data_IF_739811134262
#
_entry.id   IF_739811134262
#
_cell.length_a   1.000
_cell.length_b   1.000
_cell.length_c   1.000
_cell.angle_alpha   90.00
_cell.angle_beta   90.00
_cell.angle_gamma   90.00
#
_symmetry.space_group_name_H-M   'P 1'
#
loop_
_entity.id
_entity.type
_entity.pdbx_description
1 polymer ?
#
# COMPACT_ATOMS: atom_id res chain seq x y z
N UNK A 1 -18.58 -21.83 -15.45
CA UNK A 1 -19.04 -22.18 -14.05
C UNK A 1 -19.48 -21.14 -13.36
N UNK A 2 -20.08 -21.75 -12.06
CA UNK A 2 -20.95 -20.49 -11.28
C UNK A 2 -20.14 -20.05 -10.74
N UNK A 3 -20.33 -18.56 -10.93
CA UNK A 3 -19.20 -17.16 -10.45
C UNK A 3 -20.05 -16.90 -8.47
N UNK A 4 -19.36 -16.56 -7.30
CA UNK A 4 -19.80 -16.68 -6.49
C UNK A 4 -20.57 -15.30 -6.37
N UNK A 5 -20.67 -14.29 -7.46
CA UNK A 5 -21.98 -13.56 -7.48
C UNK A 5 -23.30 -14.44 -7.97
N UNK A 6 -22.91 -15.05 -9.14
CA UNK A 6 -24.33 -15.76 -9.49
C UNK A 6 -25.00 -16.33 -8.63
N UNK A 7 -23.79 -17.15 -7.63
CA UNK A 7 -24.48 -17.95 -6.71
C UNK A 7 -25.14 -17.17 -5.54
N UNK A 8 -24.75 -16.20 -4.76
CA UNK A 8 -25.50 -15.17 -4.16
C UNK A 8 -26.69 -14.31 -4.45
N UNK A 9 -26.69 -13.70 -5.95
CA UNK A 9 -28.03 -13.41 -6.49
C UNK A 9 -29.18 -14.49 -6.95
N UNK A 10 -28.80 -15.38 -6.84
CA UNK A 10 -29.42 -16.50 -7.46
C UNK A 10 -30.75 -16.91 -7.01
N UNK A 11 -31.77 -17.25 -7.93
CA UNK A 11 -33.09 -17.60 -7.23
C UNK A 11 -33.15 -18.83 -6.33
N UNK A 12 -32.65 -19.82 -6.33
CA UNK A 12 -32.66 -20.98 -5.59
C UNK A 12 -32.03 -20.67 -4.38
N UNK A 13 -31.08 -19.42 -4.20
CA UNK A 13 -31.07 -18.68 -3.28
C UNK A 13 -31.85 -17.77 -2.54
N UNK A 14 -32.48 -17.40 -3.21
CA UNK A 14 -33.51 -16.33 -2.50
C UNK A 14 -34.70 -17.12 -1.90
N UNK A 15 -35.13 -18.54 -2.29
CA UNK A 15 -35.94 -19.28 -1.84
C UNK A 15 -36.22 -20.39 -0.65
N UNK A 16 -34.46 -20.31 -0.12
CA UNK A 16 -34.25 -20.59 1.35
C UNK A 16 -34.55 -19.41 2.26
N UNK A 17 -35.27 -19.74 3.60
CA UNK A 17 -35.31 -18.68 4.19
C UNK A 17 -34.07 -19.09 5.05
N UNK A 18 -33.69 -17.71 5.49
CA UNK A 18 -32.60 -17.85 6.50
C UNK A 18 -32.15 -18.19 7.80
N UNK A 19 -32.66 -19.28 8.75
CA UNK A 19 -32.59 -19.67 9.87
C UNK A 19 -31.03 -19.78 10.71
N UNK A 20 -30.17 -19.38 9.38
CA UNK A 20 -28.36 -19.30 9.90
C UNK A 20 -28.10 -17.80 10.21
N UNK A 21 -26.83 -17.15 10.29
CA UNK A 21 -26.92 -16.08 10.19
C UNK A 21 -26.42 -15.65 8.56
N UNK A 22 -26.45 -13.80 8.45
CA UNK A 22 -26.12 -12.91 9.82
C UNK A 22 -28.00 -12.57 10.53
N UNK A 23 -27.77 -11.63 11.36
CA UNK A 23 -28.90 -11.47 12.16
C UNK A 23 -30.31 -11.05 11.35
N UNK A 24 -29.87 -10.16 10.33
CA UNK A 24 -30.85 -9.30 9.36
C UNK A 24 -31.66 -10.40 8.76
N UNK A 25 -31.13 -11.36 8.49
CA UNK A 25 -32.55 -12.32 7.84
C UNK A 25 -32.61 -12.41 6.29
N UNK A 26 -31.56 -11.58 5.89
CA UNK A 26 -31.96 -11.15 4.44
C UNK A 26 -33.27 -10.68 4.11
N UNK A 27 -33.84 -9.81 5.02
CA UNK A 27 -34.81 -8.90 4.97
C UNK A 27 -34.67 -7.26 4.76
N UNK A 28 -34.75 -7.22 3.90
CA UNK A 28 -34.93 -5.87 3.24
C UNK A 28 -34.63 -4.82 4.10
N UNK A 29 -36.09 -5.33 4.86
CA UNK A 29 -36.56 -3.74 5.87
C UNK A 29 -35.50 -3.15 6.98
N UNK A 30 -34.96 -4.30 6.90
CA UNK A 30 -33.77 -3.93 8.31
C UNK A 30 -32.35 -3.66 7.58
N UNK A 31 -32.32 -3.42 6.02
CA UNK A 31 -30.94 -3.50 4.96
C UNK A 31 -30.75 -1.88 5.26
N UNK A 32 -31.60 -0.67 5.46
CA UNK A 32 -31.55 0.46 5.10
C UNK A 32 -30.93 1.15 3.92
N UNK A 33 -31.31 0.44 2.64
CA UNK A 33 -30.81 0.38 1.44
C UNK A 33 -29.34 -0.45 1.20
N UNK A 34 -28.73 -1.24 1.87
CA UNK A 34 -27.90 -2.04 1.95
C UNK A 34 -28.02 -3.51 1.29
N UNK A 35 -27.12 -4.10 0.72
CA UNK A 35 -27.55 -5.09 -0.21
C UNK A 35 -27.77 -6.66 0.80
N UNK A 36 -28.53 -6.66 1.82
CA UNK A 36 -28.71 -7.61 2.81
C UNK A 36 -29.24 -9.13 2.53
N UNK A 37 -29.97 -8.77 0.63
CA UNK A 37 -29.96 -10.26 0.46
C UNK A 37 -29.08 -11.17 -0.11
N UNK A 38 -27.92 -10.25 -0.18
CA UNK A 38 -26.64 -10.91 -0.83
C UNK A 38 -25.70 -11.33 0.15
N UNK A 39 -25.87 -11.02 1.71
CA UNK A 39 -24.85 -11.00 2.78
C UNK A 39 -25.46 -12.16 3.74
N UNK A 40 -24.19 -13.23 3.55
CA UNK A 40 -24.33 -14.39 4.08
C UNK A 40 -22.93 -14.74 4.60
N UNK A 41 -22.70 -15.87 5.39
CA UNK A 41 -21.64 -16.81 5.76
C UNK A 41 -21.47 -17.75 5.10
N UNK A 42 -20.47 -18.60 5.50
CA UNK A 42 -20.44 -20.08 5.35
C UNK A 42 -21.44 -20.88 5.69
N UNK A 43 -22.26 -20.71 4.68
CA UNK A 43 -23.26 -21.59 4.49
C UNK A 43 -22.81 -22.78 2.90
N UNK A 44 -23.77 -24.08 3.39
CA UNK A 44 -23.74 -25.23 2.07
C UNK A 44 -23.40 -24.51 1.00
N UNK A 45 -22.37 -25.06 0.18
CA UNK A 45 -22.51 -24.40 -0.88
C UNK A 45 -22.01 -23.29 -1.72
N UNK A 46 -21.17 -22.55 -0.62
CA UNK A 46 -20.77 -21.51 -1.10
C UNK A 46 -19.24 -21.50 -0.11
N UNK A 47 -18.71 -22.75 0.25
CA UNK A 47 -17.53 -22.95 0.56
C UNK A 47 -16.94 -22.57 2.15
N UNK A 48 -16.05 -22.60 2.45
CA UNK A 48 -15.39 -21.83 3.27
C UNK A 48 -13.47 -20.99 3.03
N UNK A 49 -13.64 -20.11 3.62
CA UNK A 49 -12.31 -19.26 3.51
C UNK A 49 -11.19 -19.66 3.66
N UNK A 50 -11.35 -20.54 5.13
CA UNK A 50 -10.08 -20.92 5.82
C UNK A 50 -9.72 -22.77 5.59
N UNK A 51 -11.13 -23.14 4.63
CA UNK A 51 -10.29 -24.91 3.67
C UNK A 51 -10.58 -24.49 2.42
N UNK A 52 -11.12 -23.63 1.94
CA UNK A 52 -11.39 -22.76 0.38
C UNK A 52 -10.75 -24.41 -0.57
N UNK A 53 -12.35 -25.33 -0.67
CA UNK A 53 -12.28 -27.11 -1.48
C UNK A 53 -13.16 -26.43 -2.57
N UNK A 54 -13.83 -25.58 -2.60
CA UNK A 54 -15.19 -25.47 -3.58
C UNK A 54 -15.15 -23.79 -4.31
N UNK A 55 -15.57 -23.07 -4.33
CA UNK A 55 -15.78 -21.59 -4.92
C UNK A 55 -14.88 -20.10 -4.89
N UNK A 56 -14.53 -20.45 -3.44
CA UNK A 56 -13.09 -19.89 -2.84
C UNK A 56 -11.72 -20.55 -3.54
N UNK A 57 -12.18 -21.77 -3.42
CA UNK A 57 -10.90 -22.54 -3.81
C UNK A 57 -10.31 -21.96 -5.29
N UNK A 58 -11.36 -22.15 -6.07
CA UNK A 58 -11.76 -21.71 -7.32
C UNK A 58 -10.73 -20.29 -7.54
N UNK A 59 -11.74 -19.06 -7.22
CA UNK A 59 -11.23 -17.37 -6.81
C UNK A 59 -9.51 -17.45 -6.44
N UNK A 60 -9.16 -18.36 -5.33
CA UNK A 60 -7.64 -18.90 -5.19
C UNK A 60 -6.77 -18.74 -6.12
N UNK A 61 -7.47 -19.79 -6.98
CA UNK A 61 -6.48 -20.20 -8.47
C UNK A 61 -6.40 -19.47 -9.30
N UNK A 62 -7.86 -18.60 -9.43
CA UNK A 62 -7.97 -17.18 -10.29
C UNK A 62 -6.73 -16.57 -10.25
N UNK A 63 -6.68 -15.71 -8.84
CA UNK A 63 -5.59 -14.90 -8.65
C UNK A 63 -4.28 -15.48 -8.65
N UNK A 64 -3.88 -17.06 -8.07
CA UNK A 64 -2.85 -17.41 -8.18
C UNK A 64 -2.18 -17.56 -9.98
N UNK A 65 -3.12 -17.73 -10.82
CA UNK A 65 -2.56 -17.54 -12.45
C UNK A 65 -2.60 -16.20 -12.60
N UNK A 66 -3.62 -15.11 -12.04
CA UNK A 66 -3.15 -13.76 -12.37
C UNK A 66 -2.00 -12.95 -12.20
N UNK A 67 -1.12 -13.32 -10.53
CA UNK A 67 -0.03 -12.51 -10.25
C UNK A 67 1.26 -13.79 -10.69
N UNK A 68 0.77 -14.74 -11.17
CA UNK A 68 1.93 -15.77 -11.63
C UNK A 68 2.24 -16.71 -10.16
N UNK A 69 1.34 -16.40 -9.45
CA UNK A 69 2.01 -17.21 -7.94
C UNK A 69 1.90 -18.58 -8.04
N UNK A 70 2.64 -18.91 -6.87
CA UNK A 70 2.33 -20.17 -6.99
C UNK A 70 0.81 -20.76 -6.38
N UNK A 71 0.87 -19.79 -4.76
CA UNK A 71 -0.29 -19.99 -4.11
C UNK A 71 -1.12 -18.08 -3.87
N UNK A 72 -2.35 -18.05 -3.36
CA UNK A 72 -2.55 -16.80 -3.69
C UNK A 72 -4.33 -17.00 -2.10
N UNK A 73 -4.06 -16.20 -1.25
CA UNK A 73 -5.13 -16.42 -0.14
C UNK A 73 -5.89 -15.19 -0.65
N UNK A 74 -7.21 -15.03 -0.99
CA UNK A 74 -8.06 -13.72 -0.37
C UNK A 74 -8.46 -13.21 0.66
N UNK A 75 -8.23 -12.05 1.31
CA UNK A 75 -8.21 -11.83 2.48
C UNK A 75 -9.30 -10.48 2.31
N UNK A 76 -10.27 -10.84 3.21
CA UNK A 76 -11.38 -9.68 4.08
C UNK A 76 -10.96 -8.95 5.06
N UNK A 77 -10.34 -9.24 5.72
CA UNK A 77 -9.11 -8.15 6.88
C UNK A 77 -8.62 -7.02 6.81
N UNK A 78 -8.52 -7.08 5.49
CA UNK A 78 -7.33 -5.42 4.50
C UNK A 78 -5.56 -6.19 4.79
N UNK A 79 -4.76 -5.99 4.17
CA UNK A 79 -3.54 -6.03 3.92
C UNK A 79 -2.54 -6.24 5.46
N UNK A 80 -3.12 -5.70 6.09
CA UNK A 80 -3.22 -5.85 7.69
C UNK A 80 -2.84 -7.18 8.35
N UNK A 81 -4.32 -8.21 8.09
CA UNK A 81 -4.19 -9.20 8.64
C UNK A 81 -3.19 -10.13 7.95
N UNK A 82 -3.03 -9.79 6.38
CA UNK A 82 -2.29 -10.93 5.51
C UNK A 82 -0.54 -10.52 5.82
N UNK A 83 0.11 -9.55 6.68
CA UNK A 83 1.28 -8.89 6.91
C UNK A 83 1.24 -9.66 8.01
N UNK A 84 0.20 -9.69 9.13
CA UNK A 84 0.86 -10.18 10.71
C UNK A 84 0.71 -11.89 10.15
N UNK A 85 -0.48 -12.62 9.48
CA UNK A 85 -0.13 -13.84 8.97
C UNK A 85 0.98 -14.35 8.20
N UNK A 86 2.02 -13.44 7.32
CA UNK A 86 2.92 -14.25 6.56
C UNK A 86 3.77 -13.92 7.75
N UNK A 87 4.17 -12.08 8.52
CA UNK A 87 5.31 -12.34 9.37
C UNK A 87 5.11 -13.85 10.62
N UNK A 88 4.32 -13.77 10.96
CA UNK A 88 3.79 -15.20 12.08
C UNK A 88 4.34 -16.23 11.12
N UNK A 89 4.21 -17.13 9.93
CA UNK A 89 4.38 -17.95 9.32
C UNK A 89 5.55 -18.09 8.85
N UNK A 90 6.32 -17.07 8.65
CA UNK A 90 7.72 -17.19 8.27
C UNK A 90 8.56 -16.96 9.25
N UNK A 91 8.45 -17.09 10.52
CA UNK A 91 9.37 -16.81 11.71
C UNK A 91 8.92 -17.47 13.12
N UNK A 92 9.86 -17.39 13.47
CA UNK A 92 9.48 -18.03 15.07
C UNK A 92 9.76 -16.86 16.17
N UNK A 93 9.13 -17.19 17.42
CA UNK A 93 9.46 -16.05 18.69
C UNK A 93 11.15 -16.12 18.70
N UNK A 94 11.52 -14.45 18.98
CA UNK A 94 12.76 -14.65 19.04
C UNK A 94 13.89 -14.47 18.20
N UNK A 95 13.43 -14.56 16.91
CA UNK A 95 14.31 -14.38 15.07
C UNK A 95 14.52 -13.27 15.34
N UNK A 96 15.52 -13.00 14.76
CA UNK A 96 16.01 -11.71 14.21
C UNK A 96 15.63 -11.48 12.39
N UNK A 97 14.72 -9.79 12.61
CA UNK A 97 14.48 -9.48 10.95
C UNK A 97 14.67 -8.67 10.52
N UNK A 98 15.10 -8.39 9.34
CA UNK A 98 15.51 -6.89 8.90
C UNK A 98 14.65 -6.41 8.02
N UNK A 99 14.19 -4.86 8.41
CA UNK A 99 12.76 -4.34 8.03
C UNK A 99 12.81 -3.19 7.65
N UNK A 100 12.62 -2.61 6.45
CA UNK A 100 12.87 -1.23 6.04
C UNK A 100 11.93 -0.16 7.00
N UNK A 101 12.32 0.11 7.34
CA UNK A 101 12.24 2.15 8.55
C UNK A 101 10.71 2.51 8.18
N UNK A 102 10.91 2.52 6.36
CA UNK A 102 9.58 2.93 5.88
C UNK A 102 8.42 2.17 5.73
N UNK A 103 8.22 0.91 6.49
CA UNK A 103 7.10 0.03 6.42
C UNK A 103 5.99 0.32 7.22
N UNK A 104 4.84 -0.10 6.66
CA UNK A 104 3.73 0.45 7.60
C UNK A 104 3.76 0.21 8.84
N UNK A 105 2.52 0.02 9.96
CA UNK A 105 2.62 0.00 10.94
C UNK A 105 2.02 -1.31 11.56
N UNK A 106 1.36 -2.22 10.47
CA UNK A 106 0.95 -3.66 10.56
C UNK A 106 2.57 -4.48 11.15
N UNK A 107 3.71 -4.03 9.98
CA UNK A 107 4.71 -4.79 9.85
C UNK A 107 5.25 -4.71 11.83
N UNK A 108 5.14 -3.40 12.16
CA UNK A 108 6.00 -2.95 13.47
C UNK A 108 4.76 -3.75 14.34
N UNK A 109 3.73 -4.15 14.29
CA UNK A 109 2.88 -4.51 15.40
C UNK A 109 2.99 -5.89 15.16
N UNK A 110 3.27 -6.92 14.06
CA UNK A 110 3.78 -7.65 13.84
C UNK A 110 4.76 -8.56 14.39
N UNK A 111 5.84 -7.57 14.37
CA UNK A 111 7.95 -8.04 14.97
C UNK A 111 7.41 -7.87 16.63
N UNK A 112 5.79 -6.98 17.43
CA UNK A 112 5.93 -7.11 18.66
C UNK A 112 4.89 -8.12 19.25
N UNK A 113 3.76 -8.48 18.25
CA UNK A 113 3.13 -9.63 18.51
C UNK A 113 3.80 -10.92 18.31
N UNK A 114 4.91 -11.09 17.26
CA UNK A 114 5.76 -11.92 17.65
C UNK A 114 6.81 -12.50 18.12
N UNK A 115 7.33 -11.12 19.05
CA UNK A 115 8.31 -11.14 19.80
C UNK A 115 9.48 -11.44 19.26
N UNK A 116 9.51 -10.41 18.08
CA UNK A 116 10.95 -10.58 17.22
C UNK A 116 12.27 -9.67 17.71
N UNK A 117 13.07 -9.57 16.86
CA UNK A 117 14.37 -8.62 17.02
C UNK A 117 14.86 -8.26 16.07
N UNK A 118 14.03 -6.75 15.53
CA UNK A 118 13.53 -6.12 14.51
C UNK A 118 15.49 -5.53 14.38
N UNK A 119 16.04 -5.19 13.37
CA UNK A 119 16.93 -4.65 12.97
C UNK A 119 16.91 -4.01 11.79
N UNK A 120 16.90 -2.88 11.40
CA UNK A 120 16.44 -1.79 10.43
C UNK A 120 16.85 -1.00 9.08
N UNK A 121 17.03 -1.16 7.97
CA UNK A 121 17.17 -0.47 6.59
C UNK A 121 16.99 1.25 6.88
N UNK A 122 17.76 1.86 6.66
CA UNK A 122 16.89 3.79 6.07
C UNK A 122 17.05 3.51 4.96
N UNK A 123 15.50 3.96 4.26
CA UNK A 123 15.97 4.09 2.62
C UNK A 123 16.25 6.01 3.05
N UNK A 124 17.00 6.47 2.13
CA UNK A 124 17.31 7.79 1.76
C UNK A 124 16.18 8.21 1.40
N UNK A 125 16.16 9.51 1.85
CA UNK A 125 15.34 10.88 1.88
C UNK A 125 15.42 12.16 0.70
N UNK A 126 14.69 12.00 -0.74
CA UNK A 126 14.99 13.16 -1.34
C UNK A 126 13.61 14.05 -1.26
N UNK A 127 13.63 15.04 -1.43
CA UNK A 127 11.91 16.33 -1.53
C UNK A 127 11.22 15.87 -0.21
N UNK A 128 11.91 14.82 0.76
CA UNK A 128 10.83 14.38 1.72
C UNK A 128 10.09 13.28 1.35
N UNK A 129 10.30 12.76 0.23
CA UNK A 129 10.07 11.22 -0.48
C UNK A 129 11.43 10.31 -0.08
N UNK A 130 10.66 9.01 0.87
CA UNK A 130 11.95 7.96 1.03
C UNK A 130 12.07 7.35 -0.63
N UNK A 131 13.44 6.84 -0.75
CA UNK A 131 13.70 6.60 -2.38
C UNK A 131 13.43 5.19 -1.92
N UNK A 132 14.31 3.87 -2.93
CA UNK A 132 14.36 2.42 -2.83
C UNK A 132 15.15 2.15 -1.75
N UNK A 133 14.87 0.91 -0.98
CA UNK A 133 16.39 -0.12 -0.82
C UNK A 133 17.10 -0.26 -1.67
N UNK A 134 18.60 -0.15 -1.71
CA UNK A 134 19.10 -0.80 -2.00
C UNK A 134 20.18 -2.00 -1.82
N UNK A 135 20.06 -2.74 -3.08
CA UNK A 135 20.47 -4.08 -2.83
C UNK A 135 22.03 -4.46 -2.31
N UNK A 136 22.46 -3.60 -2.29
CA UNK A 136 23.69 -3.53 -1.23
C UNK A 136 24.12 -3.35 0.05
N UNK A 137 22.65 -2.56 0.43
CA UNK A 137 22.56 -2.58 1.92
C UNK A 137 21.94 -3.33 2.85
N UNK A 138 21.07 -4.04 1.62
CA UNK A 138 20.92 -5.26 2.23
C UNK A 138 21.63 -6.54 1.98
N UNK A 139 22.68 -6.19 1.39
CA UNK A 139 23.47 -7.49 1.32
C UNK A 139 24.54 -7.15 2.93
N UNK A 140 24.66 -6.14 2.94
CA UNK A 140 25.69 -5.67 4.14
C UNK A 140 25.32 -5.93 5.02
N UNK A 141 23.76 -5.56 5.31
CA UNK A 141 22.66 -5.86 6.65
C UNK A 141 22.98 -7.24 7.13
N UNK A 142 22.41 -7.95 6.21
CA UNK A 142 22.57 -9.36 6.27
C UNK A 142 24.29 -10.29 6.58
N UNK A 143 25.38 -9.87 6.08
CA UNK A 143 26.30 -9.87 6.42
C UNK A 143 26.91 -9.65 7.60
N UNK A 144 26.36 -8.45 8.19
CA UNK A 144 26.39 -8.11 9.42
C UNK A 144 25.68 -8.74 10.41
N UNK A 145 24.41 -9.13 10.52
CA UNK A 145 23.52 -9.93 11.15
C UNK A 145 22.87 -11.13 10.68
N UNK A 146 24.00 -12.83 9.97
CA UNK A 146 23.98 -13.42 9.54
C UNK A 146 22.29 -14.26 9.91
N UNK A 147 22.30 -14.58 11.25
CA UNK A 147 20.97 -14.85 11.82
C UNK A 147 19.71 -14.33 11.72
N UNK A 148 19.43 -13.44 10.55
CA UNK A 148 18.43 -12.80 9.99
C UNK A 148 17.38 -14.41 9.01
N UNK A 149 16.20 -14.25 10.04
CA UNK A 149 15.18 -15.30 9.13
C UNK A 149 14.05 -14.61 8.06
N UNK A 150 14.08 -13.22 8.44
CA UNK A 150 12.96 -12.01 7.20
C UNK A 150 13.92 -11.04 6.76
N UNK A 151 13.45 -10.93 5.57
CA UNK A 151 13.84 -9.39 5.10
C UNK A 151 12.09 -8.98 4.78
N UNK A 152 12.03 -7.96 5.81
CA UNK A 152 10.67 -7.01 4.80
C UNK A 152 10.49 -6.19 4.27
N UNK A 153 10.23 -5.54 3.16
CA UNK A 153 10.49 -3.91 2.71
C UNK A 153 8.75 -3.56 2.26
N UNK A 154 8.58 -2.30 2.12
CA UNK A 154 8.04 -2.09 1.35
C UNK A 154 8.02 -1.46 0.04
N UNK A 155 7.14 -2.17 -1.25
CA UNK A 155 7.63 -1.39 -2.47
C UNK A 155 6.45 -2.48 -3.07
N UNK A 156 5.99 -1.10 -3.91
CA UNK A 156 5.84 0.12 -4.26
C UNK A 156 5.69 0.90 -2.83
N UNK A 157 6.56 1.95 -2.57
CA UNK A 157 6.24 2.89 -1.47
C UNK A 157 5.03 3.81 -1.34
N UNK A 158 4.32 4.61 -0.70
CA UNK A 158 3.21 5.04 -0.62
C UNK A 158 2.84 6.52 -1.51
N UNK A 159 4.45 6.91 -2.08
CA UNK A 159 4.74 7.53 -3.06
C UNK A 159 5.26 7.41 -4.45
N UNK A 160 5.13 5.83 -4.05
CA UNK A 160 5.29 5.46 -5.54
C UNK A 160 6.29 4.41 -6.17
N UNK A 161 7.43 4.80 -5.11
CA UNK A 161 8.81 4.17 -5.33
C UNK A 161 9.10 2.38 -5.32
N UNK A 162 9.66 2.28 -6.15
CA UNK A 162 9.39 0.76 -6.43
C UNK A 162 11.46 0.46 -6.07
N UNK A 163 11.44 -0.67 -5.38
CA UNK A 163 13.07 -1.18 -4.76
C UNK A 163 13.24 -2.16 -6.13
N UNK A 164 14.60 -2.35 -6.32
CA UNK A 164 15.10 -3.76 -7.00
C UNK A 164 14.99 -5.15 -6.47
N UNK A 165 13.59 -4.99 -6.14
CA UNK A 165 13.20 -6.52 -5.60
C UNK A 165 13.88 -8.06 -6.22
N UNK A 166 14.40 -7.37 -7.18
CA UNK A 166 15.26 -9.21 -7.88
C UNK A 166 16.04 -9.56 -7.30
N UNK A 167 17.12 -8.06 -7.38
CA UNK A 167 18.64 -7.78 -7.07
C UNK A 167 18.84 -8.42 -5.00
N UNK A 168 17.61 -8.03 -4.71
CA UNK A 168 17.19 -8.28 -3.12
C UNK A 168 16.94 -9.31 -3.03
N UNK A 169 16.02 -10.16 -3.82
CA UNK A 169 15.70 -11.34 -2.96
C UNK A 169 16.73 -12.20 -3.59
N UNK A 170 18.02 -11.94 -4.60
CA UNK A 170 18.76 -13.01 -4.91
C UNK A 170 19.76 -12.79 -3.65
N UNK A 171 20.08 -11.75 -3.04
CA UNK A 171 20.85 -11.43 -1.94
C UNK A 171 20.44 -11.89 -0.53
N UNK A 172 19.34 -11.45 0.24
CA UNK A 172 18.11 -12.39 0.58
C UNK A 172 18.14 -13.70 0.83
N UNK A 173 18.29 -14.48 -0.51
CA UNK A 173 18.11 -16.15 -0.41
C UNK A 173 19.79 -16.72 -0.38
N UNK A 174 20.84 -15.67 -1.07
CA UNK A 174 22.26 -16.69 -0.76
C UNK A 174 22.41 -16.31 0.53
N UNK A 175 22.23 -15.64 1.38
CA UNK A 175 22.22 -15.44 2.81
C UNK A 175 20.94 -16.71 3.85
N UNK A 176 20.31 -17.56 3.27
CA UNK A 176 19.39 -18.44 3.20
C UNK A 176 18.21 -17.63 4.49
N UNK A 177 17.45 -16.74 4.18
CA UNK A 177 16.59 -15.69 4.57
C UNK A 177 15.79 -15.49 3.63
N UNK A 178 14.37 -15.28 4.60
CA UNK A 178 13.34 -15.57 3.26
C UNK A 178 13.02 -13.72 2.67
N UNK A 179 12.22 -13.45 1.40
CA UNK A 179 11.65 -12.05 1.55
C UNK A 179 10.11 -11.51 1.57
N UNK A 180 9.96 -11.17 2.54
CA UNK A 180 8.51 -10.82 2.21
C UNK A 180 8.15 -9.00 1.89
N UNK A 181 7.43 -8.87 0.97
CA UNK A 181 7.37 -7.34 0.20
C UNK A 181 5.85 -7.21 1.04
N UNK A 182 5.35 -6.26 1.32
CA UNK A 182 4.56 -5.26 1.66
C UNK A 182 4.52 -4.52 0.08
N UNK A 183 3.61 -5.45 -0.65
CA UNK A 183 3.04 -4.12 -1.44
C UNK A 183 1.76 -4.06 -2.35
N UNK A 184 1.00 -3.30 -0.54
CA UNK A 184 0.23 -3.10 -0.50
C UNK A 184 -0.60 -1.69 -1.84
N UNK A 185 0.52 -1.15 -1.94
CA UNK A 185 0.04 -0.18 -3.09
C UNK A 185 0.08 -0.86 -4.18
N UNK A 186 1.07 -2.06 -4.81
CA UNK A 186 1.46 -2.57 -6.10
C UNK A 186 0.29 -3.78 -6.77
N UNK A 187 -1.25 -3.56 -6.43
CA UNK A 187 -1.80 -4.85 -6.95
C UNK A 187 -2.37 -4.60 -8.57
N UNK A 188 -1.64 -3.68 -8.85
CA UNK A 188 -1.72 -3.56 -10.72
C UNK A 188 -0.47 -3.50 -11.49
N UNK A 189 0.58 -3.70 -10.66
CA UNK A 189 1.93 -4.17 -11.22
C UNK A 189 1.46 -5.56 -11.78
N UNK A 190 2.45 -5.36 -12.49
CA UNK A 190 2.59 -6.16 -13.67
C UNK A 190 1.31 -6.84 -14.77
N UNK A 191 0.52 -5.76 -14.60
CA UNK A 191 -0.41 -5.98 -16.00
C UNK A 191 -0.45 -5.39 -17.23
N UNK A 192 0.67 -4.52 -17.51
CA UNK A 192 1.28 -3.90 -18.32
C UNK A 192 2.51 -3.45 -18.32
N UNK A 193 3.07 -3.44 -19.33
CA UNK A 193 4.93 -2.72 -19.63
C UNK A 193 4.82 -1.25 -18.60
N UNK A 194 3.84 -0.78 -19.12
CA UNK A 194 4.21 0.76 -19.04
C UNK A 194 4.02 0.69 -17.03
N UNK A 195 4.41 -0.34 -16.24
CA UNK A 195 4.28 -0.49 -14.92
C UNK A 195 5.61 -1.18 -14.62
N UNK A 196 5.95 -0.84 -13.21
CA UNK A 196 6.90 -1.87 -12.91
C UNK A 196 6.23 -3.48 -12.36
N UNK A 197 7.49 -4.45 -13.01
CA UNK A 197 6.93 -6.02 -12.60
C UNK A 197 6.18 -6.36 -11.28
N UNK A 198 5.17 -7.29 -10.76
CA UNK A 198 5.07 -7.77 -9.75
C UNK A 198 6.14 -8.18 -8.97
N UNK A 199 6.31 -7.60 -7.24
CA UNK A 199 7.41 -8.46 -6.37
C UNK A 199 7.56 -10.02 -6.49
N UNK A 200 6.00 -10.43 -6.72
CA UNK A 200 6.45 -11.86 -6.91
C UNK A 200 6.99 -12.59 -7.67
N UNK A 201 7.22 -12.22 -9.01
CA UNK A 201 7.66 -12.22 -10.00
C UNK A 201 9.14 -12.26 -10.53
N UNK A 202 9.09 -11.51 -9.34
CA UNK A 202 10.88 -10.44 -9.36
C UNK A 202 11.89 -11.35 -7.98
N UNK A 203 10.72 -12.30 -7.34
CA UNK A 203 11.80 -13.33 -6.58
C UNK A 203 11.33 -13.17 -4.94
N UNK A 204 9.87 -12.84 -5.09
CA UNK A 204 9.71 -12.28 -3.37
C UNK A 204 9.08 -13.90 -2.98
N UNK A 205 9.14 -14.20 -1.98
CA UNK A 205 8.87 -15.81 -1.42
C UNK A 205 7.35 -15.40 -0.50
N UNK A 206 6.97 -13.71 0.26
CA UNK A 206 5.62 -13.84 0.33
C UNK A 206 5.08 -12.15 0.14
N UNK A 207 4.31 -12.13 -0.51
CA UNK A 207 3.96 -10.66 -1.14
C UNK A 207 2.33 -10.20 -0.87
N UNK A 208 2.20 -9.12 0.18
CA UNK A 208 1.24 -8.54 0.57
C UNK A 208 0.30 -7.71 -0.41
N UNK A 209 -0.75 -7.86 -1.28
CA UNK A 209 -1.51 -6.69 -1.96
C UNK A 209 -2.69 -6.38 -1.47
N UNK A 210 -3.11 -4.79 -1.34
CA UNK A 210 -4.07 -4.77 -1.43
C UNK A 210 -5.03 -4.21 -2.55
N UNK A 211 -5.94 -5.16 -3.10
CA UNK A 211 -6.55 -4.82 -4.00
C UNK A 211 -7.59 -3.65 -4.19
N UNK A 212 -8.57 -3.46 -2.96
CA UNK A 212 -9.01 -2.15 -3.04
C UNK A 212 -8.44 -0.81 -3.13
N UNK A 213 -6.99 -0.94 -2.38
CA UNK A 213 -6.05 0.41 -3.59
C UNK A 213 -5.64 1.10 -4.83
N UNK A 214 -5.73 -0.10 -5.45
CA UNK A 214 -5.00 0.37 -6.82
C UNK A 214 -6.04 -0.88 -8.33
N UNK A 215 -6.90 -1.68 -7.34
CA UNK A 215 -7.86 -2.46 -8.42
C UNK A 215 -9.22 -2.14 -7.80
N UNK A 216 -10.15 -2.23 -8.76
CA UNK A 216 -11.39 -2.00 -8.63
C UNK A 216 -12.10 -3.23 -7.93
N UNK A 217 -12.03 -3.25 -6.53
CA UNK A 217 -12.53 -4.37 -5.17
C UNK A 217 -12.93 -3.31 -4.38
N UNK A 218 -13.81 -3.80 -3.42
CA UNK A 218 -14.40 -3.00 -2.05
C UNK A 218 -13.27 -2.65 -1.51
N UNK A 219 -13.28 -1.74 -0.31
CA UNK A 219 -12.30 -1.48 0.63
C UNK A 219 -12.51 -2.91 1.67
N UNK A 220 -10.91 -2.61 2.29
CA UNK A 220 -10.74 -3.96 2.85
C UNK A 220 -10.35 -5.42 1.94
N UNK A 221 -10.76 -5.61 0.84
CA UNK A 221 -10.20 -6.86 -0.05
C UNK A 221 -8.87 -6.50 -0.32
N UNK A 222 -8.23 -8.02 -0.12
CA UNK A 222 -6.73 -7.89 0.09
C UNK A 222 -5.70 -9.08 -0.47
N UNK A 223 -4.82 -9.64 -0.56
CA UNK A 223 -4.50 -10.80 -1.53
C UNK A 223 -2.82 -11.31 -0.75
N UNK A 224 -2.98 -12.51 -0.40
CA UNK A 224 -1.11 -12.75 0.25
C UNK A 224 -0.88 -13.82 -1.00
N UNK A 225 0.00 -13.48 -1.29
CA UNK A 225 0.84 -14.44 -2.92
C UNK A 225 1.72 -15.21 -1.82
N UNK A 226 1.80 -16.33 -2.12
CA UNK A 226 3.41 -17.29 -1.36
C UNK A 226 4.00 -18.20 -2.47
N UNK A 227 5.04 -18.72 -2.29
CA UNK A 227 5.45 -19.68 -2.34
C UNK A 227 4.75 -20.64 -1.84
N UNK A 228 4.87 -21.97 -2.62
CA UNK A 228 3.97 -23.24 -2.63
C UNK A 228 4.70 -23.90 -0.82
N UNK A 229 5.54 -23.96 -0.71
CA UNK A 229 6.79 -24.25 0.52
C UNK A 229 5.82 -23.59 1.95
N UNK A 230 5.37 -22.26 2.29
CA UNK A 230 4.94 -21.80 2.76
C UNK A 230 3.75 -21.77 3.46
N UNK A 231 2.84 -22.41 2.16
CA UNK A 231 1.54 -22.23 2.20
C UNK A 231 0.77 -22.81 3.28
N UNK A 232 1.08 -23.89 3.93
CA UNK A 232 0.20 -24.61 4.93
C UNK A 232 0.65 -23.72 6.42
N UNK A 233 1.85 -22.95 6.38
CA UNK A 233 2.07 -22.13 7.27
C UNK A 233 1.17 -20.91 7.48
N UNK A 234 1.38 -20.06 6.51
CA UNK A 234 0.13 -19.04 6.08
C UNK A 234 -1.35 -19.34 6.23
N UNK A 235 -1.48 -20.11 5.43
CA UNK A 235 -3.15 -20.98 5.85
C UNK A 235 -3.46 -21.14 7.55
N UNK A 236 -2.49 -21.80 8.22
CA UNK A 236 -2.90 -22.15 9.65
C UNK A 236 -2.91 -20.84 10.05
N UNK A 237 -2.21 -19.36 9.93
CA UNK A 237 -1.96 -18.52 10.78
C UNK A 237 -3.10 -17.58 10.11
N UNK A 238 -3.26 -17.40 8.84
CA UNK A 238 -4.95 -16.60 8.60
C UNK A 238 -6.06 -17.41 9.49
N UNK A 239 -5.94 -18.86 9.85
CA UNK A 239 -7.42 -19.09 10.29
C UNK A 239 -6.68 -18.42 12.33
N UNK A 240 -5.74 -17.36 12.62
CA UNK A 240 -5.71 -16.88 13.42
C UNK A 240 -6.01 -15.17 13.47
N UNK A 241 -5.90 -14.59 12.33
CA UNK A 241 -5.66 -13.17 12.03
C UNK A 241 -6.86 -12.78 11.49
N UNK A 242 -7.47 -13.93 10.64
CA UNK A 242 -8.84 -13.06 9.61
C UNK A 242 -9.86 -14.06 10.42
N UNK A 243 -11.09 -13.13 10.42
CA UNK A 243 -12.63 -13.68 10.61
C UNK A 243 -12.80 -15.18 10.22
N UNK A 244 -13.43 -15.57 11.26
CA UNK A 244 -14.52 -17.03 10.92
C UNK A 244 -15.27 -17.01 10.08
N UNK A 245 -15.82 -15.76 10.01
CA UNK A 245 -16.76 -15.33 9.07
C UNK A 245 -16.83 -14.23 8.19
N UNK A 246 -16.39 -14.77 6.80
CA UNK A 246 -15.73 -13.86 6.09
C UNK A 246 -17.19 -12.93 5.68
N UNK A 247 -17.09 -11.69 5.04
CA UNK A 247 -18.34 -11.37 3.92
C UNK A 247 -17.82 -11.84 2.60
N UNK A 248 -19.17 -12.38 2.55
CA UNK A 248 -19.33 -12.52 1.03
C UNK A 248 -19.14 -11.80 -0.02
N UNK A 249 -20.10 -10.30 0.70
CA UNK A 249 -20.41 -9.26 -0.55
C UNK A 249 -18.65 -8.96 -1.15
N UNK A 250 -17.19 -8.53 -0.22
CA UNK A 250 -15.85 -8.37 -0.35
C UNK A 250 -15.59 -9.74 -1.22
N UNK A 251 -15.38 -11.00 -1.10
CA UNK A 251 -15.15 -12.00 -2.27
C UNK A 251 -15.87 -11.87 -3.26
N UNK A 252 -17.07 -11.42 -3.01
CA UNK A 252 -17.45 -11.69 -4.91
C UNK A 252 -17.29 -10.13 -5.34
N UNK A 253 -16.98 -9.26 -4.77
CA UNK A 253 -15.80 -8.23 -5.41
C UNK A 253 -15.06 -8.41 -5.95
N UNK A 254 -13.74 -9.23 -5.20
CA UNK A 254 -12.40 -9.62 -5.71
C UNK A 254 -12.90 -10.66 -6.89
N UNK A 255 -13.61 -11.30 -6.67
CA UNK A 255 -14.20 -12.29 -7.93
C UNK A 255 -14.52 -11.41 -9.70
N UNK A 256 -15.09 -10.49 -9.03
CA UNK A 256 -15.88 -9.57 -10.33
C UNK A 256 -14.51 -8.77 -10.24
N UNK A 257 -13.46 -8.73 -9.72
CA UNK A 257 -11.91 -7.89 -9.80
C UNK A 257 -11.05 -8.61 -10.79
N UNK A 258 -11.21 -9.90 -10.76
CA UNK A 258 -10.34 -10.59 -11.06
C UNK A 258 -10.81 -10.93 -12.66
N UNK A 259 -12.74 -11.39 -12.57
CA UNK A 259 -13.38 -11.52 -13.96
C UNK A 259 -12.95 -10.52 -15.00
N UNK A 260 -12.91 -8.77 -14.34
CA UNK A 260 -12.23 -7.86 -15.47
C UNK A 260 -10.55 -8.01 -15.48
N UNK A 261 -10.02 -8.44 -14.49
CA UNK A 261 -8.07 -8.37 -15.03
C UNK A 261 -7.96 -9.61 -16.50
N UNK A 262 -8.97 -10.65 -16.18
CA UNK A 262 -8.79 -11.52 -16.77
C UNK A 262 -10.01 -11.31 -18.58
N UNK A 263 -10.74 -10.59 -18.70
CA UNK A 263 -11.83 -9.93 -19.74
C UNK A 263 -11.32 -9.02 -20.34
N UNK A 264 -11.07 -7.65 -19.94
CA UNK A 264 -10.96 -6.94 -20.21
C UNK A 264 -9.58 -5.84 -19.73
N UNK A 265 -8.59 -6.80 -19.13
CA UNK A 265 -7.17 -6.14 -18.54
C UNK A 265 -6.51 -5.38 -19.24
N UNK A 266 -6.23 -5.99 -20.29
CA UNK A 266 -5.33 -5.28 -21.71
C UNK A 266 -5.87 -4.13 -22.03
N UNK A 267 -7.01 -4.36 -22.15
CA UNK A 267 -8.09 -2.76 -22.67
C UNK A 267 -7.70 -1.60 -21.42
N UNK A 268 -8.30 -1.61 -20.38
CA UNK A 268 -8.59 -0.79 -19.58
C UNK A 268 -7.00 -0.52 -18.98
N UNK A 269 -6.06 -1.22 -18.94
CA UNK A 269 -4.70 -0.62 -18.93
C UNK A 269 -4.27 -0.10 -19.93
N UNK A 270 -4.32 -0.13 -21.08
CA UNK A 270 -3.94 0.38 -21.77
C UNK A 270 -4.67 2.05 -22.16
N UNK A 271 -6.00 1.84 -21.83
CA UNK A 271 -6.37 3.23 -21.36
C UNK A 271 -5.85 3.65 -20.43
N UNK A 272 -5.73 3.41 -19.17
CA UNK A 272 -5.26 4.03 -18.35
C UNK A 272 -3.42 4.90 -18.35
N UNK A 273 -2.99 3.98 -18.97
CA UNK A 273 -1.38 4.38 -19.82
C UNK A 273 -1.57 5.34 -20.16
N UNK A 274 -2.44 5.67 -21.38
CA UNK A 274 -2.59 6.48 -22.38
C UNK A 274 -3.46 7.79 -21.01
N UNK A 275 -4.19 8.08 -20.67
CA UNK A 275 -4.80 8.82 -19.28
C UNK A 275 -3.54 9.32 -18.44
N UNK A 276 -2.65 8.45 -17.94
CA UNK A 276 -0.83 9.11 -17.56
C UNK A 276 -0.03 9.53 -18.36
N UNK A 277 0.30 9.30 -19.58
CA UNK A 277 0.95 9.84 -20.25
C UNK A 277 0.57 10.72 -20.65
N UNK A 278 -0.62 11.56 -21.20
CA UNK A 278 -1.29 12.84 -21.13
C UNK A 278 -1.12 14.04 -20.40
N UNK A 279 -1.46 12.94 -18.89
CA UNK A 279 -1.58 14.00 -17.85
C UNK A 279 0.08 14.09 -17.27
N UNK A 280 1.19 13.43 -17.64
CA UNK A 280 2.33 13.64 -17.45
C UNK A 280 3.08 14.69 -19.00
N UNK A 281 2.57 14.45 -20.29
CA UNK A 281 2.84 15.71 -20.87
C UNK A 281 2.41 16.74 -20.86
N UNK A 282 1.12 17.20 -19.97
CA UNK A 282 0.53 18.65 -19.40
C UNK A 282 1.62 18.85 -18.30
N UNK A 283 2.01 18.02 -17.05
CA UNK A 283 2.37 18.72 -16.06
C UNK A 283 3.74 19.04 -16.64
N UNK A 284 4.72 18.67 -17.54
CA UNK A 284 5.88 18.57 -17.76
C UNK A 284 6.32 20.30 -18.51
N UNK A 285 5.06 20.95 -18.57
CA UNK A 285 4.76 22.48 -19.24
C UNK A 285 4.62 23.14 -17.60
N UNK A 286 4.47 22.49 -16.59
CA UNK A 286 4.53 23.49 -15.39
C UNK A 286 5.32 24.37 -15.40
N UNK A 287 5.38 25.59 -14.34
CA UNK A 287 6.28 26.57 -14.00
C UNK A 287 6.79 26.53 -12.68
N UNK A 288 5.65 26.13 -11.58
CA UNK A 288 5.83 26.57 -10.52
C UNK A 288 5.68 25.09 -9.50
N UNK A 289 4.60 24.43 -10.41
CA UNK A 289 4.54 22.53 -9.67
C UNK A 289 5.36 21.85 -10.55
N UNK A 290 6.12 21.10 -9.63
CA UNK A 290 6.20 19.75 -10.19
C UNK A 290 5.83 18.34 -10.20
N UNK A 291 5.86 17.63 -10.98
CA UNK A 291 5.35 16.09 -11.09
C UNK A 291 6.91 15.42 -10.73
N UNK A 292 6.71 14.64 -9.20
CA UNK A 292 7.75 13.79 -8.97
C UNK A 292 7.89 12.57 -10.04
N UNK A 293 8.96 12.01 -10.62
CA UNK A 293 8.97 10.73 -11.84
C UNK A 293 9.91 9.88 -11.10
N UNK A 294 10.10 9.99 -9.88
CA UNK A 294 11.35 8.73 -9.39
C UNK A 294 12.28 8.88 -9.95
N UNK A 295 12.90 10.10 -9.66
CA UNK A 295 14.26 10.27 -10.77
C UNK A 295 15.22 9.82 -9.70
N UNK A 296 16.34 9.21 -10.04
CA UNK A 296 17.73 8.18 -9.20
C UNK A 296 16.66 7.06 -8.50
N UNK A 297 15.68 6.63 -8.68
CA UNK A 297 15.19 5.49 -7.85
C UNK A 297 15.62 4.38 -8.78
N UNK A 298 15.24 3.23 -8.47
CA UNK A 298 15.11 1.98 -9.62
C UNK A 298 14.25 2.10 -10.10
N UNK A 299 13.26 2.04 -9.64
CA UNK A 299 11.80 2.20 -10.40
C UNK A 299 10.39 2.98 -10.01
N UNK A 300 9.84 3.74 -10.57
CA UNK A 300 8.50 3.85 -9.99
C UNK A 300 7.19 3.90 -10.76
N UNK A 301 6.65 3.51 -10.08
CA UNK A 301 4.71 3.51 -10.01
C UNK A 301 4.29 4.80 -10.99
N UNK A 302 3.98 4.83 -11.64
CA UNK A 302 4.02 5.70 -12.59
C UNK A 302 1.86 5.97 -12.67
N UNK A 303 1.31 5.10 -11.65
CA UNK A 303 0.13 5.45 -11.40
C UNK A 303 -0.47 6.10 -9.84
N UNK A 304 0.92 6.63 -9.28
CA UNK A 304 1.17 7.74 -7.99
C UNK A 304 1.86 9.32 -8.64
N UNK A 305 0.53 9.57 -8.75
CA UNK A 305 1.05 11.07 -8.93
C UNK A 305 1.02 12.29 -7.83
N UNK A 306 2.50 12.47 -7.91
CA UNK A 306 2.83 12.79 -6.54
C UNK A 306 3.63 14.28 -7.17
N UNK A 307 2.59 15.43 -6.64
CA UNK A 307 2.42 16.71 -7.33
C UNK A 307 3.56 17.43 -5.68
N UNK A 308 4.88 17.66 -6.22
CA UNK A 308 5.52 18.79 -5.54
C UNK A 308 5.22 19.84 -5.54
N UNK A 309 5.32 20.74 -4.76
CA UNK A 309 4.73 22.06 -4.48
C UNK A 309 5.85 22.59 -3.82
N UNK A 310 6.16 24.01 -3.91
CA UNK A 310 7.10 25.13 -2.91
C UNK A 310 6.60 25.49 -1.76
N UNK A 311 7.21 24.72 -0.67
CA UNK A 311 6.50 24.48 0.78
C UNK A 311 6.29 26.17 1.05
N UNK A 312 7.15 27.15 0.32
CA UNK A 312 7.11 29.07 0.42
C UNK A 312 6.23 29.30 -0.28
N UNK A 313 5.57 28.53 -1.38
CA UNK A 313 4.61 29.25 -2.15
C UNK A 313 3.06 28.77 -1.64
N UNK A 314 3.19 27.77 -1.87
CA UNK A 314 2.35 26.37 -1.48
C UNK A 314 2.11 25.51 -0.67
N UNK A 315 1.68 25.03 0.49
CA UNK A 315 2.28 23.97 1.20
C UNK A 315 0.85 22.99 0.72
N UNK A 316 1.67 21.43 0.77
CA UNK A 316 0.60 20.66 -0.08
C UNK A 316 -0.26 20.62 0.74
N UNK A 317 -0.92 21.06 1.93
CA UNK A 317 -2.28 21.13 2.46
C UNK A 317 -3.44 22.08 1.91
N UNK A 318 -2.63 22.98 1.58
CA UNK A 318 -3.45 24.47 0.80
C UNK A 318 -3.78 24.01 -0.34
N UNK A 319 -2.55 22.92 -1.32
CA UNK A 319 -2.88 22.72 -2.01
C UNK A 319 -4.16 21.80 -2.70
N UNK A 320 -3.91 20.98 -1.24
CA UNK A 320 -5.11 19.63 -1.45
C UNK A 320 -6.42 20.54 -0.86
N UNK A 321 -6.41 21.59 -0.38
CA UNK A 321 -7.58 22.46 0.49
C UNK A 321 -8.64 22.92 -1.15
N UNK A 322 -7.26 23.87 -2.16
CA UNK A 322 -7.84 24.60 -3.07
C UNK A 322 -8.42 23.08 -3.94
N UNK A 323 -8.20 22.13 -4.37
CA UNK A 323 -8.42 21.38 -5.43
C UNK A 323 -10.17 20.50 -4.73
N UNK A 324 -10.22 20.53 -3.15
CA UNK A 324 -11.39 20.36 -2.93
C UNK A 324 -12.76 20.98 -2.59
N UNK A 325 -11.77 22.59 -2.64
CA UNK A 325 -12.72 23.66 -2.36
C UNK A 325 -13.48 24.04 -4.08
N UNK A 326 -12.67 24.23 -4.70
CA UNK A 326 -12.56 24.93 -6.09
C UNK A 326 -12.56 23.86 -7.07
N UNK A 327 -12.34 22.68 -7.18
CA UNK A 327 -12.24 22.11 -8.57
C UNK A 327 -13.12 20.56 -7.94
N UNK A 328 -13.62 20.03 -6.44
CA UNK A 328 -14.09 19.19 -6.52
C UNK A 328 -13.63 18.02 -6.38
N UNK A 329 -12.13 17.98 -6.16
CA UNK A 329 -11.11 17.06 -6.21
C UNK A 329 -10.29 16.56 -4.33
N UNK A 330 -11.05 15.48 -4.15
CA UNK A 330 -10.08 15.16 -3.27
C UNK A 330 -9.21 14.00 -3.17
N UNK A 331 -8.42 14.55 -2.45
CA UNK A 331 -6.95 14.29 -2.82
C UNK A 331 -6.42 12.80 -1.34
N UNK A 332 -4.97 11.87 -2.02
CA UNK A 332 -5.11 10.90 -1.02
C UNK A 332 -4.52 11.53 0.10
N UNK A 333 -3.36 12.02 -0.04
CA UNK A 333 -2.47 12.53 1.01
C UNK A 333 -1.97 13.94 1.04
N UNK A 334 -1.60 14.81 1.85
CA UNK A 334 -1.29 16.28 1.63
C UNK A 334 -0.10 16.11 2.99
N UNK A 335 1.34 16.48 2.32
CA UNK A 335 2.71 16.66 3.16
C UNK A 335 2.75 18.33 3.21
N UNK A 336 3.67 19.13 3.86
CA UNK A 336 4.41 20.00 3.91
C UNK A 336 4.39 20.55 2.09
N UNK A 337 5.60 19.38 1.70
CA UNK A 337 5.83 19.65 0.22
C UNK A 337 5.36 19.54 -0.75
N UNK A 338 4.76 18.15 -0.58
CA UNK A 338 4.08 17.69 -1.50
C UNK A 338 2.16 17.34 -1.50
N UNK A 339 1.59 16.61 -2.50
CA UNK A 339 0.37 16.31 -2.40
C UNK A 339 0.52 14.80 -3.25
N UNK A 340 0.11 14.00 -2.95
CA UNK A 340 -0.11 12.68 -3.57
C UNK A 340 -1.92 12.50 -4.29
N UNK A 341 -1.59 11.96 -5.57
CA UNK A 341 -3.36 11.69 -6.13
C UNK A 341 -3.17 10.11 -6.57
N UNK A 342 -3.92 9.43 -5.98
CA UNK A 342 -3.73 7.83 -6.49
C UNK A 342 -4.33 7.84 -7.34
N UNK A 343 -4.05 7.29 -8.80
CA UNK A 343 -5.05 6.45 -9.88
C UNK A 343 -5.04 5.31 -10.34
N UNK A 344 -5.93 4.70 -10.95
CA UNK A 344 -6.68 3.03 -11.21
C UNK A 344 -6.50 2.93 -12.27
N UNK A 345 -6.93 1.78 -12.98
CA UNK A 345 -7.46 1.37 -14.03
C UNK A 345 -9.50 2.07 -14.31
N UNK A 346 -9.58 2.05 -12.74
CA UNK A 346 -11.10 2.71 -13.08
C UNK A 346 -11.77 4.32 -13.03
N UNK A 347 -10.21 5.11 -13.22
CA UNK A 347 -10.42 6.73 -13.26
C UNK A 347 -11.42 6.65 -15.32
N UNK A 348 -11.78 7.72 -15.22
CA UNK A 348 -12.39 8.30 -16.21
C UNK A 348 -11.11 9.60 -16.95
N UNK A 349 -11.59 9.56 -18.51
CA UNK A 349 -11.27 10.92 -19.24
C UNK A 349 -11.67 12.09 -18.58
N UNK A 350 -12.63 12.30 -18.13
CA UNK A 350 -13.40 13.21 -17.22
C UNK A 350 -12.75 13.68 -16.01
N UNK A 351 -12.43 13.15 -15.21
CA UNK A 351 -11.29 12.42 -13.90
C UNK A 351 -10.18 13.26 -13.64
N UNK A 352 -9.19 12.67 -15.12
CA UNK A 352 -8.19 13.55 -15.56
C UNK A 352 -7.99 14.77 -16.15
N UNK A 353 -9.09 15.06 -16.81
CA UNK A 353 -9.19 16.21 -17.77
C UNK A 353 -9.45 17.04 -16.50
N UNK A 354 -10.35 17.05 -15.02
CA UNK A 354 -10.36 17.66 -14.56
C UNK A 354 -9.56 17.84 -13.77
N UNK A 355 -8.98 17.18 -13.30
CA UNK A 355 -7.10 16.99 -12.64
C UNK A 355 -6.46 18.01 -13.09
N UNK A 356 -5.81 17.80 -14.67
CA UNK A 356 -5.37 18.36 -15.01
C UNK A 356 -5.26 19.69 -15.50
N UNK A 357 -6.68 20.38 -15.76
CA UNK A 357 -7.36 21.94 -15.75
C UNK A 357 -6.73 22.41 -14.15
N UNK A 358 -7.12 21.41 -13.29
CA UNK A 358 -7.17 22.29 -11.90
C UNK A 358 -5.84 22.67 -11.82
N UNK A 359 -5.19 21.56 -11.61
CA UNK A 359 -3.25 22.02 -11.51
C UNK A 359 -2.88 23.04 -12.19
N UNK A 360 -2.69 22.70 -13.78
CA UNK A 360 -2.36 23.96 -14.66
C UNK A 360 -2.77 25.14 -14.35
N UNK A 361 -4.14 25.31 -14.01
CA UNK A 361 -4.81 27.05 -13.80
C UNK A 361 -4.04 27.14 -11.98
N UNK A 362 -4.16 26.97 -11.24
CA UNK A 362 -3.43 26.59 -9.71
C UNK A 362 -1.78 27.00 -10.42
N UNK A 363 -1.34 26.00 -11.53
CA UNK A 363 -0.19 26.85 -11.84
C UNK A 363 0.63 28.41 -12.00
N UNK A 364 -0.31 28.03 -13.49
CA UNK A 364 -0.64 29.88 -13.72
C UNK A 364 -0.65 30.83 -12.76
N UNK A 365 -1.43 30.24 -11.92
CA UNK A 365 -1.75 31.61 -10.19
C UNK A 365 -0.75 31.53 -9.22
N UNK A 366 -0.10 30.54 -9.19
CA UNK A 366 1.27 30.50 -8.71
C UNK A 366 2.63 31.65 -9.03
N UNK A 367 2.89 31.05 -10.83
CA UNK A 367 3.50 32.13 -11.50
C UNK A 367 3.53 33.39 -11.77
N UNK A 368 2.01 34.01 -11.73
CA UNK A 368 1.67 35.27 -11.78
C UNK A 368 1.80 35.82 -10.59
N UNK A 369 1.99 34.90 -9.80
CA UNK A 369 2.32 35.92 -8.54
C UNK A 369 3.76 36.21 -7.91
N UNK A 370 4.11 35.28 -8.68
CA UNK A 370 5.93 35.64 -8.62
C UNK A 370 6.49 37.03 -9.11
N UNK A 371 5.88 36.90 -10.61
CA UNK A 371 6.32 38.36 -11.59
C UNK A 371 5.98 39.36 -11.10
N UNK A 372 4.39 39.26 -10.17
CA UNK A 372 4.23 40.92 -9.24
C UNK A 372 4.59 41.33 -8.08
N UNK A 373 5.58 39.95 -7.41
CA UNK A 373 6.23 40.55 -6.55
C UNK A 373 7.89 41.17 -6.75
N UNK A 374 8.00 40.77 -7.82
CA UNK A 374 9.15 41.60 -8.29
C UNK A 374 9.55 42.69 -8.99
N UNK A 375 7.63 43.60 -9.16
CA UNK A 375 7.80 44.61 -9.20
C UNK A 375 8.25 45.91 -8.26
N UNK A 376 7.95 45.25 -6.22
CA UNK A 376 7.50 46.04 -5.90
C UNK A 376 8.59 46.14 -4.87
N UNK A 377 9.51 45.05 -4.86
CA UNK A 377 11.41 44.96 -4.26
C UNK A 377 12.37 44.83 -4.74
N UNK A 378 12.49 46.34 -5.76
CA UNK A 378 13.85 46.52 -6.15
C UNK A 378 15.12 46.88 -5.09
N UNK A 379 14.93 46.21 -3.48
CA UNK A 379 16.31 46.08 -2.48
C UNK A 379 17.18 44.72 -2.93
N UNK A 380 18.10 44.90 -3.36
CA UNK A 380 19.35 43.75 -3.51
C UNK A 380 19.14 42.95 -2.06
N UNK A 381 18.59 41.35 -2.44
CA UNK A 381 19.05 40.72 -1.73
C UNK A 381 19.25 39.31 -2.69
N UNK A 382 20.04 38.89 -2.92
CA UNK A 382 20.39 37.66 -4.01
C UNK A 382 20.20 36.65 -3.69
N UNK A 383 18.95 36.00 -3.83
CA UNK A 383 18.77 34.64 -3.63
C UNK A 383 19.28 33.39 -3.96
N UNK A 384 20.51 33.93 -2.71
CA UNK A 384 21.83 32.53 -2.23
C UNK A 384 20.65 31.06 -2.11
N UNK A 385 21.08 30.70 -3.32
CA UNK A 385 20.32 28.98 -3.54
C UNK A 385 21.38 28.08 -2.46
N UNK A 386 20.89 28.73 -1.09
CA UNK A 386 20.58 27.30 0.23
C UNK A 386 19.41 26.87 0.39
N UNK A 387 19.54 25.86 -0.51
CA UNK A 387 18.40 24.43 -0.29
C UNK A 387 18.53 24.40 1.63
N UNK A 388 17.72 24.74 2.45
CA UNK A 388 17.85 24.74 3.77
C UNK A 388 16.55 24.50 4.53
N UNK A 389 15.57 24.09 3.42
CA UNK A 389 14.24 22.99 3.42
C UNK A 389 14.04 22.04 3.72
N UNK A 390 14.12 21.00 4.94
CA UNK A 390 13.85 19.60 4.91
C UNK A 390 15.00 19.16 4.37
N UNK A 391 16.23 19.12 4.02
CA UNK A 391 16.83 18.07 3.17
C UNK A 391 17.83 17.60 4.29
N UNK A 392 17.31 18.03 5.69
CA UNK A 392 18.40 16.89 6.76
C UNK A 392 17.20 16.44 7.99
N UNK A 393 16.43 15.69 7.70
CA UNK A 393 16.12 15.22 8.80
C UNK A 393 17.67 14.24 9.74
N UNK A 394 17.96 14.20 10.59
CA UNK A 394 19.22 13.45 10.47
C UNK A 394 19.04 12.41 10.43
N UNK A 395 19.33 11.10 9.99
CA UNK A 395 19.64 9.87 10.24
C UNK A 395 19.82 9.17 11.34
N UNK A 396 18.59 9.29 12.22
CA UNK A 396 19.30 9.00 13.64
C UNK A 396 18.75 7.97 13.67
N UNK A 397 19.30 6.65 13.80
CA UNK A 397 18.86 5.27 14.69
C UNK A 397 19.19 5.45 15.76
N UNK A 398 17.86 5.41 15.96
CA UNK A 398 17.61 5.43 17.63
C UNK A 398 18.46 4.39 18.41
N UNK A 399 19.21 4.76 19.10
CA UNK A 399 19.83 3.24 20.11
C UNK A 399 18.26 2.52 20.51
N UNK A 400 18.63 1.29 20.10
CA UNK A 400 17.78 0.19 20.57
C UNK A 400 18.39 -0.04 21.92
N UNK A 401 17.13 -0.48 23.04
CA UNK A 401 17.25 -0.77 24.33
C UNK A 401 17.13 -1.98 24.13
N UNK A 402 15.74 -2.05 23.76
CA UNK A 402 15.28 -3.68 24.14
C UNK A 402 14.11 -3.74 23.05
N UNK A 403 13.86 -4.75 22.87
CA UNK A 403 12.55 -5.42 21.54
C UNK A 403 11.28 -4.23 21.88
N UNK A 404 10.56 -4.54 20.95
CA UNK A 404 9.12 -3.77 21.03
C UNK A 404 8.18 -4.77 22.15
N UNK A 405 7.94 -5.70 22.09
CA UNK A 405 7.48 -7.04 22.92
C UNK A 405 8.13 -6.48 24.68
N UNK A 406 9.42 -6.46 24.33
CA UNK A 406 9.71 -6.35 25.92
C UNK A 406 9.38 -5.02 26.75
N UNK A 407 9.37 -3.69 25.57
CA UNK A 407 8.86 -2.60 26.00
C UNK A 407 7.52 -2.76 25.94
N UNK A 408 6.34 -3.03 25.58
CA UNK A 408 4.56 -3.66 25.64
C UNK A 408 4.59 -4.02 26.63
N UNK A 409 5.73 -4.88 27.61
CA UNK A 409 5.45 -5.35 28.82
C UNK A 409 5.66 -4.75 30.02
N UNK A 410 6.58 -3.80 29.70
CA UNK A 410 7.33 -3.13 30.93
C UNK A 410 5.89 -1.67 31.14
N UNK A 411 6.05 -1.15 32.75
CA UNK A 411 5.78 0.02 33.08
C UNK A 411 5.90 1.49 32.22
N UNK A 412 5.26 2.11 31.76
CA UNK A 412 5.15 2.90 31.06
C UNK A 412 4.54 4.39 31.21
N UNK A 413 4.49 5.56 31.37
CA UNK A 413 4.43 6.89 31.50
C UNK A 413 4.11 7.33 30.30
N UNK A 414 3.04 8.20 30.18
CA UNK A 414 2.44 9.20 29.35
C UNK A 414 3.59 10.55 28.91
N UNK A 415 3.96 11.01 28.42
CA UNK A 415 4.50 12.36 28.38
C UNK A 415 3.99 12.96 26.98
N UNK A 416 4.06 14.34 27.07
CA UNK A 416 3.83 14.95 25.78
C UNK A 416 5.21 15.09 25.14
N UNK A 417 5.19 14.54 23.53
CA UNK A 417 6.09 14.62 22.72
C UNK A 417 7.20 15.63 22.46
N UNK A 418 6.78 16.73 23.63
CA UNK A 418 7.82 18.30 23.75
C UNK A 418 9.15 17.57 24.59
N UNK A 419 8.25 16.69 25.36
CA UNK A 419 9.53 16.78 26.42
C UNK A 419 9.92 14.81 26.77
N UNK A 420 9.53 14.52 25.19
CA UNK A 420 10.07 13.07 25.30
C UNK A 420 11.81 13.29 24.59
N UNK A 421 12.32 13.96 24.73
CA UNK A 421 13.95 13.85 24.20
C UNK A 421 14.78 13.61 25.57
N UNK A 422 15.64 12.55 25.05
CA UNK A 422 16.34 11.74 25.87
C UNK A 422 15.49 10.78 26.63
N UNK A 423 14.37 10.44 26.33
CA UNK A 423 13.63 9.36 27.01
C UNK A 423 13.72 8.09 26.20
N UNK A 424 13.40 6.86 26.67
CA UNK A 424 13.34 5.17 25.98
C UNK A 424 11.67 5.57 25.95
N UNK A 425 11.33 4.97 24.47
CA UNK A 425 10.15 5.13 23.77
C UNK A 425 9.47 3.49 24.29
N UNK A 426 8.66 3.71 24.74
CA UNK A 426 7.87 2.38 25.35
C UNK A 426 6.89 1.67 23.97
N UNK A 427 6.27 2.49 23.18
CA UNK A 427 6.30 2.64 21.83
C UNK A 427 6.44 2.75 20.66
N UNK A 428 5.99 2.13 19.26
CA UNK A 428 6.39 3.03 18.04
C UNK A 428 5.84 3.98 18.09
N UNK A 429 6.86 5.49 17.65
CA UNK A 429 5.95 6.87 17.23
C UNK A 429 5.18 6.55 15.60
N UNK A 430 4.53 6.74 15.30
CA UNK A 430 3.94 7.15 13.67
C UNK A 430 3.50 8.25 13.66
N UNK A 431 3.98 9.21 12.51
CA UNK A 431 3.11 9.90 12.05
C UNK A 431 2.19 9.03 11.34
N UNK A 432 0.60 9.81 11.42
CA UNK A 432 -0.27 8.89 10.19
C UNK A 432 -0.68 9.81 9.09
N UNK A 433 -0.61 9.93 8.29
CA UNK A 433 -0.48 8.46 7.40
C UNK A 433 1.20 8.34 6.55
N UNK A 434 1.29 7.68 6.49
CA UNK A 434 1.45 6.41 6.45
C UNK A 434 2.92 6.54 7.37
N UNK A 435 2.85 6.23 9.20
CA UNK A 435 3.98 7.02 9.45
C UNK A 435 5.38 6.16 9.69
N UNK A 436 6.28 7.05 9.67
CA UNK A 436 7.58 6.28 9.98
C UNK A 436 8.06 7.11 11.52
#
# INVERSE_FOLDING_TARGET
MRTLYGLLTGDAQKELYPMHMPGHKRNPEFGGGLPVGEDITEVEGFDNLHEMTGVLGTLAGRFARLFHADRAFPLVNGSTCGILAAVRALTKYGDRVLVARNCHRSVYHAVELCGLRAEYLLPELSDGIFRDILPGEVNAALDMFPDTRLVILTSPTYEGVVSDIRAIASAVHAHGATLLVDAAHGAHLGFSPDFPESPYVLGADAVVLSLHKTLPSLTQTALLLSKEQFAADIMRELAVFETSSPSYLLLASMENCAELLETDGERLFFAYSRRLSGFRTVAAAWQTLRLYRGDGCYAYDPGKLVILTGPRMLPGPALAGRLRRDYRIETEMAYPGYLICMTSIADTDEGFARLTRALGEIDRDLAGRCDGSAAESRTTTRCDSTDQGISSFPHFLLKKRMTSAEAHDREKRLVPLATSPGKTLGEYVFAYPPGI
#
